data_IF_657388747504
#
_entry.id   IF_657388747504
#
_cell.length_a   1.000
_cell.length_b   1.000
_cell.length_c   1.000
_cell.angle_alpha   90.00
_cell.angle_beta   90.00
_cell.angle_gamma   90.00
#
_symmetry.space_group_name_H-M   'P 1'
#
loop_
_entity.id
_entity.type
_entity.pdbx_description
1 polymer ?
#
# COMPACT_ATOMS: atom_id res chain seq x y z
N UNK A 1 -22.47 -4.28 -13.01
CA UNK A 1 -23.00 -4.60 -11.30
C UNK A 1 -22.27 -3.42 -10.42
N UNK A 2 -22.07 -2.51 -9.98
CA UNK A 2 -20.98 -1.80 -9.25
C UNK A 2 -20.46 -3.07 -8.11
N UNK A 3 -19.45 -2.86 -8.05
CA UNK A 3 -18.81 -3.89 -6.72
C UNK A 3 -19.00 -2.93 -5.42
N UNK A 4 -18.75 -4.09 -4.47
CA UNK A 4 -18.77 -3.26 -3.07
C UNK A 4 -18.28 -2.21 -2.86
N UNK A 5 -18.92 -0.83 -3.10
CA UNK A 5 -18.18 0.14 -2.12
C UNK A 5 -17.21 0.58 -1.33
N UNK A 6 -15.80 0.79 -1.34
CA UNK A 6 -14.73 1.18 -0.27
C UNK A 6 -15.30 2.84 -0.20
N UNK A 7 -15.17 2.40 1.64
CA UNK A 7 -15.70 4.25 1.89
C UNK A 7 -14.39 4.14 2.46
N UNK A 8 -14.18 5.68 2.23
CA UNK A 8 -12.95 6.29 3.08
C UNK A 8 -14.13 7.48 3.48
N UNK A 9 -13.18 7.26 5.43
CA UNK A 9 -13.87 8.04 6.16
C UNK A 9 -12.63 9.18 6.49
N UNK A 10 -12.54 10.33 5.68
CA UNK A 10 -12.07 11.93 6.52
C UNK A 10 -12.15 12.13 8.01
N UNK A 11 -11.63 12.18 8.78
CA UNK A 11 -11.65 12.77 9.92
C UNK A 11 -10.61 14.67 9.47
N UNK A 12 -11.34 15.44 9.15
CA UNK A 12 -11.11 16.73 8.97
C UNK A 12 -10.33 17.16 10.10
N UNK A 13 -9.18 17.85 10.38
CA UNK A 13 -8.08 18.26 11.18
C UNK A 13 -8.21 19.51 11.17
N UNK A 14 -8.30 20.07 11.95
CA UNK A 14 -8.92 21.93 12.06
C UNK A 14 -7.48 22.58 11.96
N UNK A 15 -6.64 21.78 12.16
CA UNK A 15 -5.21 22.74 12.24
C UNK A 15 -4.10 22.49 11.12
N UNK A 16 -4.28 22.22 9.62
CA UNK A 16 -3.24 22.75 9.07
C UNK A 16 -3.75 21.94 7.55
N UNK A 17 -2.50 22.68 7.04
CA UNK A 17 -2.63 21.89 5.26
C UNK A 17 -2.36 20.83 5.41
N UNK A 18 -3.02 19.69 4.50
CA UNK A 18 -2.94 18.14 4.35
C UNK A 18 -2.10 18.35 3.28
N UNK A 19 -0.89 17.27 3.59
CA UNK A 19 0.45 17.20 2.75
C UNK A 19 0.02 15.93 2.12
N UNK A 20 -0.33 15.07 1.16
CA UNK A 20 -0.45 14.32 0.03
C UNK A 20 0.61 13.93 0.51
N UNK A 21 0.63 12.35 1.14
CA UNK A 21 1.97 11.15 0.59
C UNK A 21 1.54 10.32 -0.44
N UNK A 22 0.26 9.56 -0.51
CA UNK A 22 0.26 9.38 -1.47
C UNK A 22 -1.23 9.92 -2.60
N UNK A 23 -1.03 9.60 -3.35
CA UNK A 23 -1.97 9.99 -4.44
C UNK A 23 -2.15 8.90 -5.30
N UNK A 24 -3.66 8.61 -5.23
CA UNK A 24 -3.50 7.58 -6.17
C UNK A 24 -5.38 8.12 -7.30
N UNK A 25 -4.86 7.84 -8.82
CA UNK A 25 -6.26 8.38 -9.36
C UNK A 25 -6.30 7.14 -9.94
N UNK A 26 -7.88 6.89 -10.80
CA UNK A 26 -8.34 6.00 -11.34
C UNK A 26 -7.53 4.74 -11.57
N UNK A 27 -7.64 4.20 -10.19
CA UNK A 27 -6.34 3.09 -9.95
C UNK A 27 -7.38 1.32 -10.28
N UNK A 28 -6.92 1.09 -11.55
CA UNK A 28 -7.61 -0.54 -11.34
C UNK A 28 -6.41 -1.35 -11.58
N UNK A 29 -6.72 -2.79 -10.50
CA UNK A 29 -6.23 -3.72 -10.07
C UNK A 29 -6.81 -4.67 -11.01
N UNK A 30 -5.91 -5.56 -11.76
CA UNK A 30 -6.29 -7.16 -12.31
C UNK A 30 -5.27 -7.91 -11.75
N UNK A 31 -6.04 -9.32 -11.30
CA UNK A 31 -5.42 -10.53 -11.78
C UNK A 31 -6.08 -11.75 -13.10
N UNK A 32 -5.16 -11.37 -13.71
CA UNK A 32 -5.44 -11.71 -15.42
C UNK A 32 -6.73 -10.64 -15.80
N UNK A 33 -7.68 -11.63 -16.16
CA UNK A 33 -8.95 -10.94 -16.26
C UNK A 33 -9.90 -10.39 -15.55
N UNK A 34 -9.81 -10.69 -14.03
CA UNK A 34 -10.11 -10.20 -13.06
C UNK A 34 -9.58 -9.70 -12.27
N UNK A 35 -10.95 -8.08 -12.64
CA UNK A 35 -10.69 -6.96 -12.01
C UNK A 35 -11.29 -6.77 -10.72
N UNK A 36 -9.96 -6.70 -9.93
CA UNK A 36 -10.60 -6.92 -8.36
C UNK A 36 -10.80 -5.37 -7.38
N UNK A 37 -10.41 -4.33 -8.69
CA UNK A 37 -10.48 -2.96 -8.14
C UNK A 37 -10.57 -1.88 -9.49
N UNK A 38 -11.66 -1.36 -9.00
CA UNK A 38 -11.99 -0.54 -10.14
C UNK A 38 -12.24 0.58 -9.62
N UNK A 39 -11.74 1.45 -10.79
CA UNK A 39 -11.71 2.88 -10.76
C UNK A 39 -11.56 4.16 -9.47
N UNK A 40 -10.68 3.57 -8.57
CA UNK A 40 -10.44 3.81 -7.52
C UNK A 40 -9.77 5.07 -7.07
N UNK A 41 -9.42 6.05 -6.58
CA UNK A 41 -9.13 7.41 -6.49
C UNK A 41 -9.08 7.71 -4.92
N UNK A 42 -8.41 7.87 -4.44
CA UNK A 42 -8.11 8.29 -2.86
C UNK A 42 -6.87 9.34 -2.51
N UNK A 43 -6.44 10.12 -1.48
CA UNK A 43 -5.87 10.76 -1.20
C UNK A 43 -5.39 10.18 0.39
N UNK A 44 -3.99 10.19 0.72
CA UNK A 44 -3.42 9.38 1.95
C UNK A 44 -2.27 10.80 2.28
N UNK A 45 -3.05 11.42 3.07
CA UNK A 45 -1.96 12.64 3.77
C UNK A 45 -1.20 12.05 5.01
N UNK A 46 -0.10 12.95 4.99
CA UNK A 46 1.26 12.47 5.76
C UNK A 46 0.66 12.91 7.72
N UNK A 47 1.05 12.14 8.13
CA UNK A 47 0.91 12.39 9.43
C UNK A 47 -0.81 11.78 10.37
N UNK A 48 -1.38 11.33 9.39
CA UNK A 48 -2.36 10.87 9.50
C UNK A 48 -2.85 9.61 9.39
N UNK A 49 -4.14 8.93 10.10
CA UNK A 49 -4.63 7.47 9.53
C UNK A 49 -5.57 7.25 8.78
N UNK A 50 -5.41 6.74 7.86
CA UNK A 50 -6.55 6.69 6.65
C UNK A 50 -7.03 5.34 6.97
N UNK A 51 -8.25 5.26 7.39
CA UNK A 51 -9.42 4.06 7.37
C UNK A 51 -9.71 3.45 6.19
N UNK A 52 -9.85 2.46 5.54
CA UNK A 52 -10.39 1.47 4.42
C UNK A 52 -11.71 0.80 5.22
N UNK A 53 -12.80 0.85 4.55
CA UNK A 53 -13.94 0.01 5.41
C UNK A 53 -14.85 -0.42 3.81
N UNK A 54 -14.86 -1.82 4.17
CA UNK A 54 -15.78 -2.50 3.16
C UNK A 54 -16.01 -4.00 3.85
N UNK A 55 -16.88 -4.44 3.14
CA UNK A 55 -17.43 -6.09 2.65
C UNK A 55 -15.64 -6.91 2.41
N UNK A 56 -15.95 -7.99 3.24
CA UNK A 56 -14.77 -9.10 2.67
C UNK A 56 -14.68 -9.07 0.99
N UNK A 57 -13.58 -9.20 0.66
CA UNK A 57 -13.76 -9.23 -1.17
C UNK A 57 -14.11 -8.30 -1.47
N UNK A 58 -13.82 -6.88 -0.97
CA UNK A 58 -14.30 -5.70 -1.91
C UNK A 58 -12.61 -5.13 -2.57
N UNK A 59 -11.64 -5.44 -1.77
CA UNK A 59 -10.25 -5.33 -2.88
C UNK A 59 -9.50 -4.77 -2.06
N UNK A 60 -9.74 -4.26 -0.62
CA UNK A 60 -9.05 -3.35 0.50
C UNK A 60 -7.43 -3.90 0.55
N UNK A 61 -7.44 -5.01 0.77
CA UNK A 61 -6.09 -5.93 1.19
C UNK A 61 -5.26 -5.51 -0.47
N UNK A 62 -5.80 -6.15 -1.25
CA UNK A 62 -5.76 -6.02 -2.83
C UNK A 62 -4.84 -4.06 -3.19
N UNK A 63 -5.56 -3.32 -2.66
CA UNK A 63 -5.28 -1.72 -2.86
C UNK A 63 -3.87 -1.63 -2.23
N UNK A 64 -4.18 -2.25 -0.25
CA UNK A 64 -3.04 -1.64 0.35
C UNK A 64 -1.57 -2.59 -0.17
N UNK A 65 -1.24 -4.01 -0.05
CA UNK A 65 -0.33 -4.61 -0.85
C UNK A 65 0.24 -4.47 -2.35
N UNK A 66 -0.98 -3.32 -3.28
CA UNK A 66 -0.19 -2.38 -4.11
C UNK A 66 0.46 -1.03 -4.13
N UNK A 67 0.16 -0.28 -3.18
CA UNK A 67 1.14 0.54 -2.51
C UNK A 67 2.37 0.59 -2.27
N UNK A 68 2.90 -0.70 -1.74
CA UNK A 68 3.77 -1.36 -1.32
C UNK A 68 4.53 -2.21 -2.77
N UNK A 69 3.95 -2.38 -3.82
CA UNK A 69 4.42 -3.01 -4.75
C UNK A 69 4.79 -4.76 -4.19
N UNK A 70 3.82 -5.19 -3.39
CA UNK A 70 3.86 -6.67 -3.13
C UNK A 70 2.99 -7.79 -3.67
N UNK A 71 1.99 -6.75 -4.42
CA UNK A 71 1.34 -7.82 -5.29
C UNK A 71 2.07 -7.91 -6.76
N UNK A 72 3.58 -7.42 -7.30
CA UNK A 72 4.56 -7.89 -7.82
C UNK A 72 4.80 -9.13 -7.83
N UNK A 73 4.39 -9.94 -6.65
CA UNK A 73 5.02 -11.12 -6.63
C UNK A 73 3.84 -12.23 -7.00
N UNK A 74 2.68 -11.71 -7.59
CA UNK A 74 1.40 -12.56 -8.18
C UNK A 74 1.68 -12.67 -9.40
N UNK A 75 1.08 -13.96 -10.11
CA UNK A 75 1.53 -13.94 -11.29
C UNK A 75 0.46 -12.94 -12.27
N UNK A 76 0.44 -12.66 -13.37
CA UNK A 76 -0.91 -12.07 -14.01
C UNK A 76 -1.08 -11.06 -13.22
N UNK A 77 -0.52 -10.65 -12.37
CA UNK A 77 -0.91 -8.95 -11.28
C UNK A 77 -0.53 -7.80 -12.26
N UNK A 78 -1.28 -6.82 -12.89
CA UNK A 78 -1.41 -5.79 -13.30
C UNK A 78 -2.23 -4.63 -12.52
N UNK A 79 -1.78 -3.23 -12.73
CA UNK A 79 -2.31 -1.84 -12.15
C UNK A 79 -2.56 -0.92 -13.07
N UNK A 80 -3.48 -0.50 -13.39
CA UNK A 80 -3.64 1.15 -14.21
C UNK A 80 -3.85 2.30 -13.46
N UNK A 81 -3.93 3.10 -14.43
CA UNK A 81 -4.46 4.57 -13.55
C UNK A 81 -2.48 5.14 -12.90
N UNK A 82 -2.93 6.22 -12.15
CA UNK A 82 -1.31 6.59 -11.28
C UNK A 82 -1.35 6.45 -9.61
N UNK A 83 -0.65 5.97 -9.02
CA UNK A 83 -0.32 5.64 -8.12
C UNK A 83 1.14 6.64 -7.43
N UNK A 84 1.09 7.58 -7.29
CA UNK A 84 2.25 8.43 -6.59
C UNK A 84 2.38 8.52 -5.10
N UNK A 85 3.68 8.45 -5.05
CA UNK A 85 4.53 8.39 -3.47
C UNK A 85 5.37 9.40 -3.38
N UNK A 86 4.71 10.52 -2.66
CA UNK A 86 5.63 11.75 -2.16
C UNK A 86 5.88 12.66 -4.13
N UNK A 87 4.83 12.27 -4.89
CA UNK A 87 4.79 13.16 -6.12
C UNK A 87 5.51 12.15 -7.61
N UNK A 88 5.86 10.94 -7.28
CA UNK A 88 6.62 9.91 -7.76
C UNK A 88 5.71 8.76 -8.29
N UNK A 89 5.62 8.21 -9.60
CA UNK A 89 5.22 6.96 -9.54
C UNK A 89 5.81 5.97 -9.22
N UNK A 90 4.98 5.06 -7.92
CA UNK A 90 6.00 3.92 -7.79
C UNK A 90 5.88 2.80 -8.96
N UNK A 91 5.11 2.53 -10.08
CA UNK A 91 5.27 1.97 -10.96
C UNK A 91 5.85 2.64 -12.29
N UNK A 92 7.04 3.35 -11.91
CA UNK A 92 7.74 3.86 -13.36
C UNK A 92 8.91 2.94 -13.60
N UNK A 93 9.02 2.43 -15.00
CA UNK A 93 9.58 1.86 -15.05
C UNK A 93 11.32 1.79 -14.38
N UNK A 94 12.02 2.87 -14.28
CA UNK A 94 13.29 3.61 -13.24
C UNK A 94 12.91 2.91 -11.75
N UNK A 95 12.02 2.95 -11.39
CA UNK A 95 11.89 2.63 -9.96
C UNK A 95 11.86 1.31 -9.59
N UNK A 96 12.78 1.01 -8.31
CA UNK A 96 13.39 -0.11 -7.97
C UNK A 96 11.93 -0.49 -6.36
N UNK A 97 11.46 -1.88 -6.86
CA UNK A 97 10.91 -2.34 -5.79
C UNK A 97 11.10 -1.99 -3.98
N UNK A 98 12.53 -2.23 -3.93
CA UNK A 98 12.93 -2.48 -2.83
C UNK A 98 13.52 -1.27 -2.10
N UNK A 99 13.00 -0.13 -2.97
CA UNK A 99 13.20 1.15 -2.08
C UNK A 99 11.71 1.76 -1.68
N UNK A 100 10.50 1.30 -2.20
CA UNK A 100 9.08 1.60 -2.37
C UNK A 100 8.86 0.42 -0.98
N UNK A 101 9.36 -0.56 -1.15
CA UNK A 101 9.21 -1.09 0.37
C UNK A 101 10.04 -0.91 1.69
N UNK A 102 11.05 -0.15 1.40
CA UNK A 102 11.65 0.36 2.52
C UNK A 102 11.20 1.75 2.96
N UNK A 103 10.27 2.18 2.23
CA UNK A 103 9.10 3.41 2.63
C UNK A 103 8.22 3.26 3.12
N UNK A 104 7.65 1.55 2.46
CA UNK A 104 6.16 1.36 2.96
C UNK A 104 6.05 0.00 3.18
N UNK A 105 6.07 0.26 4.77
CA UNK A 105 5.75 -0.69 5.69
C UNK A 105 4.51 -1.48 5.64
N UNK A 106 4.70 -2.85 6.03
CA UNK A 106 3.10 -3.50 5.83
C UNK A 106 2.76 -4.34 7.39
N UNK A 107 1.85 -4.37 7.68
CA UNK A 107 1.47 -5.32 9.00
C UNK A 107 0.96 -6.01 8.53
N UNK A 108 1.41 -7.32 8.78
CA UNK A 108 -0.12 -8.80 7.99
C UNK A 108 -0.72 -8.76 8.74
N UNK A 109 -2.30 -9.47 8.80
CA UNK A 109 -3.04 -10.14 9.42
C UNK A 109 -2.77 -11.31 10.08
N UNK A 110 -1.67 -12.01 9.77
CA UNK A 110 -1.65 -13.06 10.55
C UNK A 110 0.35 -12.96 10.82
N UNK A 111 0.42 -13.16 12.10
CA UNK A 111 1.69 -12.97 12.61
C UNK A 111 2.34 -13.93 11.61
N UNK A 112 4.46 -13.67 11.18
CA UNK A 112 4.18 -14.55 10.11
C UNK A 112 6.34 -14.40 10.94
N UNK A 113 6.43 -14.36 12.02
CA UNK A 113 8.16 -14.70 12.67
C UNK A 113 9.03 -15.37 12.02
N UNK A 114 9.99 -14.79 11.60
CA UNK A 114 11.45 -16.07 11.35
C UNK A 114 11.20 -16.73 13.07
N UNK A 115 11.99 -18.10 12.65
CA UNK A 115 12.50 -19.27 13.69
C UNK A 115 14.19 -18.59 14.34
N UNK A 116 13.58 -17.69 14.93
CA UNK A 116 14.75 -16.92 15.42
C UNK A 116 14.09 -16.33 16.84
N UNK A 117 14.78 -15.84 18.22
CA UNK A 117 14.49 -15.04 19.26
C UNK A 117 13.74 -13.73 18.65
N UNK A 118 13.06 -13.42 19.93
CA UNK A 118 12.19 -12.16 19.90
C UNK A 118 13.22 -10.92 19.54
N UNK A 119 14.09 -10.81 19.78
CA UNK A 119 15.26 -9.81 19.85
C UNK A 119 15.64 -10.08 18.17
N UNK A 120 16.14 -11.09 17.89
CA UNK A 120 16.23 -11.57 16.23
C UNK A 120 15.60 -11.01 15.45
N UNK A 121 14.34 -10.95 15.47
CA UNK A 121 13.22 -10.90 14.77
C UNK A 121 13.35 -9.34 14.97
N UNK A 122 13.02 -8.85 16.20
CA UNK A 122 13.18 -7.10 15.85
C UNK A 122 14.25 -6.23 15.38
N UNK A 123 15.44 -7.21 15.62
CA UNK A 123 16.26 -6.41 15.43
C UNK A 123 16.83 -6.33 13.38
N UNK A 124 16.13 -7.84 13.04
CA UNK A 124 16.45 -8.14 11.71
C UNK A 124 15.85 -7.00 10.59
N UNK A 125 15.27 -6.69 10.60
CA UNK A 125 14.91 -5.34 9.42
C UNK A 125 16.37 -4.26 9.89
N UNK A 126 16.02 -3.59 11.00
CA UNK A 126 17.18 -2.61 10.83
C UNK A 126 18.74 -3.04 10.76
N UNK A 127 19.04 -4.48 10.90
CA UNK A 127 20.15 -4.89 10.70
C UNK A 127 20.76 -4.57 8.92
N UNK A 128 19.32 -5.67 8.33
CA UNK A 128 19.29 -5.61 7.02
C UNK A 128 19.93 -4.05 6.27
N UNK A 129 19.33 -3.45 6.33
CA UNK A 129 19.08 -1.97 6.32
C UNK A 129 20.46 -1.21 6.48
N UNK A 130 21.66 -1.68 7.49
CA UNK A 130 22.79 -1.16 7.78
C UNK A 130 22.85 -0.28 9.12
N UNK A 131 21.80 -0.81 9.55
CA UNK A 131 21.45 -0.23 11.17
C UNK A 131 22.66 -1.03 11.89
N UNK A 132 23.99 -0.07 12.59
CA UNK A 132 24.40 -0.79 13.98
C UNK A 132 24.64 -0.66 14.50
N UNK A 133 23.40 -0.77 15.28
CA UNK A 133 23.01 -0.39 17.15
C UNK A 133 23.63 -0.71 17.98
#
# INVERSE_FOLDING_TARGET
MAGPEVKVERKNDPDGELTNVFECRNVNIYYGDFKAVQDFSIDIYAHKVTSLIGPSGCGKSTFLRTLNRMNDFIADFSVDGSILLDGDDIYAKDVDPVEIRLRVGMVFQSPNPFPKTIHENISLGPRLNGYRG
#
